data_IF_498822675082
#
_entry.id   IF_498822675082
#
_cell.length_a   1.000
_cell.length_b   1.000
_cell.length_c   1.000
_cell.angle_alpha   90.00
_cell.angle_beta   90.00
_cell.angle_gamma   90.00
#
_symmetry.space_group_name_H-M   'P 1'
#
loop_
_entity.id
_entity.type
_entity.pdbx_description
1 polymer ?
#
# COMPACT_ATOMS: atom_id res chain seq x y z
N UNK A 1 -8.85 5.17 -9.17
CA UNK A 1 -8.87 5.14 -7.77
C UNK A 1 -7.77 5.54 -7.21
N UNK A 2 -7.18 6.65 -6.46
CA UNK A 2 -6.26 6.59 -5.87
C UNK A 2 -5.50 5.68 -4.82
N UNK A 3 -4.19 5.63 -4.80
CA UNK A 3 -3.53 4.81 -3.90
C UNK A 3 -3.31 5.27 -2.46
N UNK A 4 -4.21 4.57 -1.62
CA UNK A 4 -4.17 5.11 -0.23
C UNK A 4 -2.80 5.00 0.59
N UNK A 5 -2.51 3.98 -0.28
CA UNK A 5 -1.69 3.15 1.01
C UNK A 5 -2.34 2.60 2.40
N UNK A 6 -1.55 1.95 2.68
CA UNK A 6 -1.83 1.50 4.23
C UNK A 6 -0.42 1.11 4.97
N UNK A 7 -0.70 0.31 6.06
CA UNK A 7 0.34 -0.15 7.05
C UNK A 7 -0.08 -1.74 7.16
N UNK A 8 0.39 -2.64 7.10
CA UNK A 8 -0.07 -4.54 6.97
C UNK A 8 -1.58 -4.65 7.10
N UNK A 9 -1.65 -3.76 6.20
CA UNK A 9 -3.64 -3.66 6.46
C UNK A 9 -3.68 -4.27 4.75
N UNK A 10 -5.07 -4.05 4.50
CA UNK A 10 -5.44 -4.75 3.10
C UNK A 10 -4.86 -4.28 1.76
N UNK A 11 -4.02 -3.42 1.79
CA UNK A 11 -3.78 -3.32 0.13
C UNK A 11 -1.96 -3.87 0.98
N UNK A 12 -1.25 -3.29 1.69
CA UNK A 12 -0.07 -4.30 1.51
C UNK A 12 -0.19 -5.65 1.64
N UNK A 13 -1.09 -6.10 2.62
CA UNK A 13 -1.26 -8.06 2.72
C UNK A 13 -1.85 -8.04 1.13
N UNK A 14 -2.34 -7.75 0.39
CA UNK A 14 -3.02 -7.78 -1.36
C UNK A 14 -1.98 -8.06 -1.93
N UNK A 15 -0.88 -6.94 -1.93
CA UNK A 15 0.46 -7.14 -2.53
C UNK A 15 1.17 -8.38 -2.26
N UNK A 16 1.02 -8.25 -0.94
CA UNK A 16 2.07 -10.02 -0.69
C UNK A 16 0.98 -10.87 -0.79
N UNK A 17 0.09 -10.84 -0.97
CA UNK A 17 -0.87 -12.47 -1.51
C UNK A 17 -0.71 -12.05 -3.62
N UNK A 18 -0.34 -11.38 -4.09
CA UNK A 18 -0.24 -11.39 -5.31
C UNK A 18 1.49 -11.41 -5.87
N UNK A 19 2.14 -11.29 -4.60
CA UNK A 19 3.77 -10.94 -5.16
C UNK A 19 4.30 -12.51 -4.49
N UNK A 20 4.13 -12.85 -3.50
CA UNK A 20 4.42 -13.79 -2.49
C UNK A 20 3.22 -14.69 -1.40
N UNK A 21 2.65 -15.57 -2.58
CA UNK A 21 1.48 -15.61 -1.95
C UNK A 21 1.59 -16.95 -0.66
N UNK A 22 2.98 -17.61 -1.25
CA UNK A 22 3.32 -18.61 -0.54
C UNK A 22 3.86 -18.37 1.21
N UNK A 23 4.14 -16.83 1.54
CA UNK A 23 4.06 -16.61 2.47
C UNK A 23 3.40 -15.58 3.35
N UNK A 24 2.46 -15.27 2.91
CA UNK A 24 1.13 -14.65 3.81
C UNK A 24 0.17 -15.98 3.93
N UNK A 25 -0.55 -15.80 5.06
CA UNK A 25 -1.37 -16.90 6.26
C UNK A 25 -2.17 -16.07 6.38
N UNK A 26 -3.08 -15.74 5.89
CA UNK A 26 -4.58 -14.89 6.81
C UNK A 26 -5.24 -16.15 7.71
N UNK A 27 -5.01 -17.11 7.95
CA UNK A 27 -5.83 -18.11 8.38
C UNK A 27 -5.73 -17.68 10.31
N UNK A 28 -4.36 -17.04 9.96
CA UNK A 28 -3.95 -16.51 11.67
C UNK A 28 -4.45 -15.40 12.40
N UNK A 29 -5.58 -14.71 11.36
CA UNK A 29 -6.29 -13.47 11.72
C UNK A 29 -7.53 -14.45 12.48
N UNK A 30 -8.27 -13.57 12.92
CA UNK A 30 -9.60 -13.53 13.33
C UNK A 30 -10.52 -12.80 12.64
N UNK A 31 -11.71 -13.81 12.19
CA UNK A 31 -12.56 -13.35 11.34
C UNK A 31 -13.82 -13.32 11.58
N UNK A 32 -13.38 -12.67 12.44
CA UNK A 32 -14.78 -12.00 13.11
C UNK A 32 -15.92 -10.41 12.72
N UNK A 33 -14.83 -9.60 12.12
CA UNK A 33 -15.04 -8.25 11.64
C UNK A 33 -14.40 -7.76 10.45
N UNK A 34 -15.16 -6.95 9.61
CA UNK A 34 -14.04 -6.69 8.76
C UNK A 34 -14.40 -5.08 9.58
N UNK A 35 -13.36 -4.27 9.67
CA UNK A 35 -13.05 -3.03 10.56
C UNK A 35 -12.02 -1.98 9.60
N UNK A 36 -12.72 -1.04 9.20
CA UNK A 36 -11.89 -0.08 8.44
C UNK A 36 -10.57 0.84 9.75
N UNK A 37 -9.69 0.61 10.25
CA UNK A 37 -8.96 0.70 11.36
C UNK A 37 -8.19 2.01 11.32
N UNK A 38 -8.00 2.57 10.14
CA UNK A 38 -7.88 4.34 9.41
C UNK A 38 -8.90 4.90 11.06
N UNK A 39 -8.50 6.16 11.46
CA UNK A 39 -8.95 6.82 12.15
C UNK A 39 -10.15 7.30 11.53
N UNK A 40 -11.60 8.64 11.87
CA UNK A 40 -12.29 8.65 11.07
C UNK A 40 -11.78 10.02 10.12
N UNK A 41 -10.89 10.44 10.26
CA UNK A 41 -10.16 11.72 9.94
C UNK A 41 -9.75 11.24 8.47
N UNK A 42 -9.34 9.39 8.63
CA UNK A 42 -8.80 9.26 7.44
C UNK A 42 -7.27 9.10 7.61
N UNK A 43 -6.28 8.52 6.57
CA UNK A 43 -4.89 8.14 7.02
C UNK A 43 -4.40 9.45 7.22
N UNK A 44 -2.98 9.10 8.24
CA UNK A 44 -2.23 10.23 8.65
C UNK A 44 -1.85 11.07 7.18
N UNK A 45 -1.70 12.44 7.64
CA UNK A 45 -1.35 13.27 6.34
C UNK A 45 0.43 13.23 7.07
N UNK A 46 1.26 12.70 6.44
CA UNK A 46 2.64 13.32 6.88
C UNK A 46 3.19 11.94 8.36
N UNK A 47 4.61 12.38 8.29
CA UNK A 47 5.80 11.73 9.38
C UNK A 47 4.88 11.58 10.54
N UNK A 48 3.93 11.87 10.82
CA UNK A 48 3.24 11.54 12.70
C UNK A 48 3.51 10.19 12.87
N UNK A 49 3.88 9.49 13.42
CA UNK A 49 3.69 8.28 14.15
C UNK A 49 2.20 8.09 14.09
N UNK A 50 2.06 6.82 13.63
CA UNK A 50 0.74 6.41 13.15
C UNK A 50 -0.24 6.25 15.08
N UNK A 51 -0.56 7.08 15.56
CA UNK A 51 -0.94 7.20 17.05
C UNK A 51 -2.07 6.66 17.33
N UNK A 52 -2.44 5.79 16.13
CA UNK A 52 -3.90 4.97 16.65
C UNK A 52 -3.53 3.32 15.61
N UNK A 53 -2.26 3.26 15.69
CA UNK A 53 -1.91 1.13 15.08
C UNK A 53 -2.08 0.85 16.77
N UNK A 54 -3.15 -0.09 16.52
CA UNK A 54 -3.43 -1.26 17.62
C UNK A 54 -2.01 -1.88 17.97
N UNK A 55 -1.61 -1.64 18.81
CA UNK A 55 -0.83 -2.25 20.24
C UNK A 55 -1.30 -3.39 21.23
N UNK A 56 -2.82 -3.65 20.96
CA UNK A 56 -2.94 -4.85 21.76
C UNK A 56 -2.83 -6.36 20.98
N UNK A 57 -1.77 -7.16 21.28
CA UNK A 57 -1.68 -8.11 20.60
C UNK A 57 -2.43 -9.08 21.02
N UNK A 58 -4.04 -9.14 21.50
CA UNK A 58 -4.84 -9.92 21.50
C UNK A 58 -5.90 -9.23 20.11
N UNK A 59 -5.42 -8.27 20.08
CA UNK A 59 -6.94 -7.71 18.80
C UNK A 59 -6.29 -8.31 17.60
N UNK A 60 -7.26 -8.57 16.56
CA UNK A 60 -7.49 -9.18 15.56
C UNK A 60 -6.53 -8.10 14.61
N UNK A 61 -6.60 -6.97 14.82
CA UNK A 61 -6.33 -6.06 14.22
C UNK A 61 -5.07 -5.50 14.72
N UNK A 62 -4.59 -6.02 15.31
CA UNK A 62 -2.90 -5.56 15.85
C UNK A 62 -2.22 -4.95 14.81
N UNK A 63 -1.51 -3.77 15.23
CA UNK A 63 -0.66 -3.85 14.43
C UNK A 63 -0.67 -2.84 12.87
N UNK A 64 -2.26 -3.26 12.17
CA UNK A 64 -2.83 -2.50 11.08
C UNK A 64 -2.74 -0.97 11.17
N UNK A 65 -2.81 -0.73 10.17
CA UNK A 65 -3.20 0.79 9.70
C UNK A 65 -3.90 0.59 7.94
N UNK A 66 -5.25 0.94 8.16
CA UNK A 66 -6.28 0.79 7.10
C UNK A 66 -7.11 0.03 6.47
N UNK A 67 -7.91 -0.68 5.79
CA UNK A 67 -9.10 -1.38 5.62
C UNK A 67 -8.24 -2.81 5.85
N UNK A 68 -9.32 -3.57 6.76
CA UNK A 68 -8.59 -5.08 7.84
C UNK A 68 -8.09 -5.86 6.51
N UNK A 69 -6.93 -6.32 6.84
CA UNK A 69 -5.78 -7.02 6.14
C UNK A 69 -6.69 -8.56 5.54
N UNK A 70 -7.83 -9.05 6.41
CA UNK A 70 -8.78 -10.09 6.26
C UNK A 70 -9.65 -10.16 5.24
N UNK A 71 -9.42 -8.76 4.67
CA UNK A 71 -10.31 -8.64 3.15
C UNK A 71 -8.97 -8.46 2.20
N UNK A 72 -8.45 -8.95 2.07
CA UNK A 72 -6.92 -8.47 1.15
C UNK A 72 -7.20 -9.82 0.44
N UNK A 73 -7.18 -9.96 -0.79
CA UNK A 73 -6.87 -10.20 -2.30
C UNK A 73 -5.60 -10.56 -2.97
N UNK A 74 -5.48 -11.49 -3.34
CA UNK A 74 -4.47 -11.23 -4.70
C UNK A 74 -4.88 -10.85 -5.94
N UNK A 75 -6.32 -10.63 -6.45
CA UNK A 75 -6.36 -9.87 -7.35
C UNK A 75 -6.85 -8.61 -7.04
N UNK A 76 -6.59 -8.32 -5.85
CA UNK A 76 -7.12 -6.75 -5.69
C UNK A 76 -5.54 -6.20 -5.82
N UNK A 77 -4.98 -6.95 -4.89
CA UNK A 77 -3.14 -7.02 -5.05
C UNK A 77 -2.66 -6.53 -6.69
N UNK A 78 -3.31 -7.44 -7.43
CA UNK A 78 -2.90 -7.35 -9.20
C UNK A 78 -3.13 -5.93 -9.45
N UNK A 79 -4.65 -5.65 -9.00
CA UNK A 79 -4.42 -4.37 -9.83
C UNK A 79 -3.79 -3.06 -8.99
N UNK A 80 -3.84 -3.16 -8.00
CA UNK A 80 -2.97 -2.16 -7.49
C UNK A 80 -1.51 -2.06 -7.71
N UNK A 81 -0.74 -3.29 -8.14
CA UNK A 81 0.30 -3.33 -8.48
C UNK A 81 0.95 -2.19 -10.01
N UNK A 82 -0.26 -3.25 -11.16
CA UNK A 82 -0.42 -2.42 -12.16
C UNK A 82 -0.39 -1.23 -12.55
N UNK A 83 -1.07 -0.84 -11.24
CA UNK A 83 -1.36 0.78 -11.26
C UNK A 83 -0.04 1.42 -10.75
N UNK A 84 0.35 0.89 -9.60
CA UNK A 84 2.15 1.32 -9.20
C UNK A 84 2.79 1.69 -10.42
N UNK A 85 2.98 0.42 -10.99
CA UNK A 85 3.84 0.19 -12.61
C UNK A 85 3.70 1.26 -13.24
N UNK A 86 2.59 1.26 -13.50
CA UNK A 86 2.04 1.96 -14.42
C UNK A 86 2.49 3.97 -14.19
N UNK A 87 2.19 4.45 -13.17
CA UNK A 87 2.32 5.46 -12.49
C UNK A 87 4.10 5.25 -12.53
N UNK A 88 4.80 4.57 -11.96
CA UNK A 88 6.17 4.89 -12.13
C UNK A 88 7.11 4.46 -13.61
N UNK A 89 6.49 4.02 -14.08
CA UNK A 89 6.81 3.51 -15.85
C UNK A 89 6.70 5.32 -16.24
N UNK A 90 5.73 6.03 -15.94
CA UNK A 90 5.52 7.88 -16.39
C UNK A 90 6.21 8.56 -16.15
N UNK A 91 6.84 8.03 -14.74
CA UNK A 91 7.35 9.26 -13.76
C UNK A 91 9.31 9.01 -14.78
N UNK A 92 9.45 7.86 -14.45
CA UNK A 92 10.75 7.30 -15.25
C UNK A 92 10.83 7.77 -16.61
N UNK A 93 9.80 7.82 -17.57
CA UNK A 93 9.90 8.35 -18.95
C UNK A 93 9.72 9.61 -18.92
N UNK A 94 9.04 10.33 -18.20
CA UNK A 94 9.11 11.97 -17.95
C UNK A 94 10.80 12.43 -17.28
N UNK A 95 11.24 11.35 -16.38
CA UNK A 95 12.38 11.74 -15.93
C UNK A 95 13.43 11.80 -16.87
N UNK A 96 13.72 10.69 -17.91
CA UNK A 96 14.63 10.35 -18.13
C UNK A 96 14.14 11.26 -19.99
N UNK A 97 13.43 11.62 -20.40
CA UNK A 97 12.72 12.74 -21.52
C UNK A 97 13.40 14.06 -20.75
N UNK A 98 12.96 14.50 -19.70
CA UNK A 98 13.62 15.58 -19.01
C UNK A 98 15.08 15.54 -19.28
N UNK A 99 15.93 14.64 -18.61
CA UNK A 99 17.18 14.50 -18.81
C UNK A 99 18.11 14.63 -20.02
N UNK A 100 17.55 13.95 -21.03
CA UNK A 100 17.62 13.98 -22.46
C UNK A 100 17.62 15.60 -22.91
N UNK A 101 16.16 16.14 -22.71
CA UNK A 101 15.81 17.50 -23.46
C UNK A 101 17.45 18.26 -22.85
N UNK A 102 17.27 18.03 -21.41
CA UNK A 102 18.63 19.13 -20.39
C UNK A 102 20.02 18.56 -21.33
N UNK A 103 20.68 17.21 -21.96
CA UNK A 103 21.78 17.07 -22.05
C UNK A 103 21.54 17.61 -23.50
N UNK A 104 20.62 17.52 -23.90
CA UNK A 104 20.62 18.11 -25.70
C UNK A 104 20.62 19.44 -25.53
N UNK A 105 19.92 20.70 -24.69
CA UNK A 105 20.40 22.00 -24.55
C UNK A 105 21.60 22.57 -23.93
N UNK A 106 22.76 21.34 -23.50
CA UNK A 106 23.92 21.51 -23.26
C UNK A 106 24.85 21.83 -24.21
N UNK A 107 24.30 22.68 -25.04
CA UNK A 107 25.62 22.88 -26.16
C UNK A 107 26.66 23.98 -25.93
N UNK A 108 27.76 23.65 -26.08
CA UNK A 108 29.27 23.86 -26.15
C UNK A 108 29.60 25.10 -26.39
#
# INVERSE_FOLDING_TARGET
SELTGDHAAKEETSWGLSLFPNRIDLSQLNRKTNINVWPPQGPPTRDIQHPKVNYDPTSPLFAQMGEDARSATAEHGNKVINLVVEKLTQKIQLFSQNNFDHSNNRTD
#
